data_IF_593267837563
#
_entry.id   IF_593267837563
#
_cell.length_a   1.000
_cell.length_b   1.000
_cell.length_c   1.000
_cell.angle_alpha   90.00
_cell.angle_beta   90.00
_cell.angle_gamma   90.00
#
_symmetry.space_group_name_H-M   'P 1'
#
loop_
_entity.id
_entity.type
_entity.pdbx_description
1 polymer ?
#
# COMPACT_ATOMS: atom_id res chain seq x y z
N UNK A 1 41.81 4.47 10.64
CA UNK A 1 40.67 5.80 10.18
C UNK A 1 40.44 5.18 8.51
N UNK A 2 39.51 5.05 7.96
CA UNK A 2 39.17 4.62 6.58
C UNK A 2 38.61 5.80 5.63
N UNK A 3 38.69 7.20 6.72
CA UNK A 3 38.24 8.34 6.00
C UNK A 3 35.98 8.08 5.16
N UNK A 4 35.77 6.93 6.05
CA UNK A 4 34.45 6.88 5.46
C UNK A 4 33.62 6.79 6.78
N UNK A 5 32.06 7.03 6.38
CA UNK A 5 31.04 7.37 7.19
C UNK A 5 30.19 6.10 7.71
N UNK A 6 30.66 5.81 8.83
CA UNK A 6 29.27 4.88 9.43
C UNK A 6 28.29 5.58 9.99
N UNK A 7 27.17 4.80 8.94
CA UNK A 7 25.51 4.95 9.27
C UNK A 7 24.66 3.97 9.43
N UNK A 8 23.86 4.08 9.84
CA UNK A 8 22.49 2.88 9.65
C UNK A 8 22.02 2.55 8.29
N UNK A 9 22.11 1.14 8.33
CA UNK A 9 21.36 0.81 7.27
C UNK A 9 19.95 1.56 6.91
N UNK A 10 19.58 1.68 5.30
CA UNK A 10 18.49 1.92 4.71
C UNK A 10 17.41 1.37 5.27
N UNK A 11 16.43 1.64 5.41
CA UNK A 11 14.85 0.84 5.62
C UNK A 11 13.89 1.21 4.44
N UNK A 12 13.45 0.53 3.54
CA UNK A 12 12.71 0.53 2.38
C UNK A 12 11.69 -0.04 2.79
N UNK A 13 10.54 0.43 3.26
CA UNK A 13 9.32 0.44 3.81
C UNK A 13 7.54 0.15 2.88
N UNK A 14 8.64 0.11 1.11
CA UNK A 14 7.41 -0.51 0.50
C UNK A 14 7.90 -1.11 -0.91
N UNK A 15 8.26 -2.30 -0.80
CA UNK A 15 8.48 -3.52 -2.09
C UNK A 15 7.60 -4.15 -2.28
N UNK A 16 7.59 -5.04 -3.51
CA UNK A 16 7.13 -5.71 -4.09
C UNK A 16 7.77 -7.25 -4.32
N UNK A 17 8.06 -7.86 -3.85
CA UNK A 17 8.51 -9.18 -4.05
C UNK A 17 7.85 -10.55 -4.43
N UNK A 18 8.42 -11.37 -4.63
CA UNK A 18 7.49 -12.58 -5.19
C UNK A 18 5.76 -12.02 -5.40
N UNK A 19 5.81 -11.52 -6.22
CA UNK A 19 4.45 -10.92 -6.07
C UNK A 19 3.81 -11.28 -7.19
N UNK A 20 2.50 -11.88 -6.98
CA UNK A 20 2.01 -12.61 -8.48
C UNK A 20 0.67 -11.18 -8.72
N UNK A 21 0.39 -11.36 -9.30
CA UNK A 21 -0.48 -10.00 -9.95
C UNK A 21 -0.51 -9.49 -11.72
N UNK A 22 -1.75 -9.43 -11.88
CA UNK A 22 -2.57 -9.43 -13.30
C UNK A 22 -1.32 -10.53 -14.22
N UNK A 23 -1.43 -11.92 -13.98
CA UNK A 23 -1.01 -13.22 -14.52
C UNK A 23 0.44 -13.27 -14.71
N UNK A 24 1.10 -12.59 -13.75
CA UNK A 24 2.54 -12.57 -13.99
C UNK A 24 2.44 -12.44 -12.40
N UNK A 25 4.41 -12.59 -12.68
CA UNK A 25 5.10 -12.36 -10.98
C UNK A 25 6.10 -11.60 -11.23
N UNK A 26 6.34 -11.00 -9.99
CA UNK A 26 7.53 -9.52 -9.70
C UNK A 26 8.90 -10.22 -10.69
N UNK A 27 9.78 -9.48 -11.27
CA UNK A 27 10.58 -10.42 -11.72
C UNK A 27 11.70 -10.14 -10.19
N UNK A 28 11.46 -10.16 -9.31
CA UNK A 28 12.20 -9.91 -7.87
C UNK A 28 11.98 -10.46 -7.18
N UNK A 29 12.81 -12.05 -6.60
CA UNK A 29 12.19 -12.67 -5.16
C UNK A 29 12.78 -11.95 -4.50
N UNK A 30 12.39 -12.86 -2.76
CA UNK A 30 13.20 -12.17 -1.87
C UNK A 30 14.13 -12.55 -1.78
N UNK A 31 15.51 -13.01 -2.51
CA UNK A 31 16.62 -13.47 -2.26
C UNK A 31 17.17 -12.41 -3.33
N UNK A 32 16.90 -12.05 -4.55
CA UNK A 32 17.28 -11.12 -5.51
C UNK A 32 16.95 -9.73 -5.38
N UNK A 33 15.86 -9.11 -4.63
CA UNK A 33 15.51 -7.58 -4.37
C UNK A 33 15.91 -7.73 -3.08
N UNK A 34 16.51 -8.46 -2.52
CA UNK A 34 17.35 -8.08 -0.91
C UNK A 34 18.73 -7.82 -1.05
N UNK A 35 19.17 -8.84 -1.98
CA UNK A 35 20.63 -8.87 -2.50
C UNK A 35 21.07 -7.46 -3.35
N UNK A 36 20.02 -6.80 -4.16
CA UNK A 36 19.89 -5.47 -4.61
C UNK A 36 19.96 -4.67 -3.61
N UNK A 37 18.84 -4.69 -2.62
CA UNK A 37 18.66 -3.52 -1.65
C UNK A 37 20.06 -3.48 -0.72
N UNK A 38 20.87 -4.83 -0.26
CA UNK A 38 21.96 -4.53 0.31
C UNK A 38 23.03 -3.84 -0.24
N UNK A 39 23.23 -4.28 -1.67
CA UNK A 39 24.31 -3.63 -2.45
C UNK A 39 24.08 -2.06 -2.55
N UNK A 40 22.73 -1.51 -2.50
CA UNK A 40 22.21 -0.14 -2.25
C UNK A 40 22.12 0.41 -0.71
N UNK A 41 23.02 -0.42 0.03
CA UNK A 41 22.82 0.08 1.50
C UNK A 41 22.01 -0.10 2.41
N UNK A 42 20.71 -0.63 1.76
CA UNK A 42 19.26 -1.20 2.34
C UNK A 42 19.34 -2.39 3.20
N UNK A 43 19.55 -2.60 4.84
CA UNK A 43 19.58 -3.53 5.62
C UNK A 43 17.91 -4.30 6.15
N UNK A 44 16.73 -3.03 5.37
CA UNK A 44 15.82 -3.91 5.87
C UNK A 44 14.81 -3.61 5.00
N UNK A 45 13.80 -4.49 4.60
CA UNK A 45 12.61 -4.19 3.40
C UNK A 45 11.73 -4.73 4.16
N UNK A 46 10.09 -3.71 3.65
CA UNK A 46 8.75 -3.94 4.08
C UNK A 46 8.02 -4.23 3.15
N UNK A 47 7.28 -5.67 3.16
CA UNK A 47 6.95 -6.38 2.12
C UNK A 47 5.51 -6.10 2.07
N UNK A 48 4.24 -6.88 1.27
CA UNK A 48 2.92 -6.43 1.37
C UNK A 48 2.44 -7.96 1.28
N UNK A 49 1.31 -8.34 1.80
CA UNK A 49 1.05 -9.70 2.48
C UNK A 49 -0.38 -9.43 1.62
N UNK A 50 -0.88 -9.45 0.29
CA UNK A 50 -1.97 -9.92 -0.13
C UNK A 50 -2.83 -11.02 0.37
N UNK A 51 -4.44 -10.55 1.09
CA UNK A 51 -5.32 -11.05 1.68
C UNK A 51 -5.61 -12.63 1.15
N UNK A 52 -5.39 -13.19 1.46
CA UNK A 52 -6.33 -14.57 0.50
C UNK A 52 -7.59 -15.21 1.11
N UNK A 53 -8.50 -16.12 0.58
CA UNK A 53 -9.33 -16.28 1.08
C UNK A 53 -9.47 -17.21 2.20
N UNK A 54 -8.23 -17.97 3.34
CA UNK A 54 -8.59 -18.32 3.75
C UNK A 54 -8.30 -17.48 5.10
N UNK A 55 -8.13 -16.58 5.00
CA UNK A 55 -7.89 -15.20 6.29
C UNK A 55 -5.81 -14.86 6.32
N UNK A 56 -6.32 -14.05 7.14
CA UNK A 56 -4.77 -13.60 7.75
C UNK A 56 -3.54 -14.21 7.94
N UNK A 57 -3.70 -15.10 8.82
CA UNK A 57 -2.53 -16.16 9.05
C UNK A 57 -2.15 -16.97 8.38
N UNK A 58 -3.11 -17.78 7.16
CA UNK A 58 -2.82 -18.19 6.06
C UNK A 58 -2.03 -17.31 5.23
N UNK A 59 -2.84 -15.96 4.57
CA UNK A 59 -1.96 -15.19 4.01
C UNK A 59 -0.64 -14.99 4.49
N UNK A 60 -0.36 -14.95 5.65
CA UNK A 60 1.17 -14.45 6.19
C UNK A 60 1.98 -15.71 6.37
N UNK A 61 1.46 -16.69 6.37
CA UNK A 61 2.47 -17.87 6.00
C UNK A 61 2.78 -17.85 4.36
N UNK A 62 2.47 -17.66 4.06
CA UNK A 62 2.74 -17.87 2.79
C UNK A 62 3.94 -16.88 2.38
N UNK A 63 3.63 -16.02 2.75
CA UNK A 63 4.53 -14.74 2.37
C UNK A 63 5.69 -15.06 3.21
N UNK A 64 5.95 -15.57 4.26
CA UNK A 64 6.89 -16.37 5.09
C UNK A 64 7.42 -17.29 4.53
N UNK A 65 7.15 -17.87 3.90
CA UNK A 65 7.62 -19.05 3.47
C UNK A 65 8.23 -18.66 2.36
N UNK A 66 7.81 -17.57 1.41
CA UNK A 66 8.67 -17.02 0.36
C UNK A 66 9.91 -16.36 0.95
N UNK A 67 9.64 -15.60 2.32
CA UNK A 67 10.63 -15.07 2.34
C UNK A 67 11.49 -15.62 3.24
N UNK A 68 11.80 -16.93 3.07
CA UNK A 68 12.53 -18.45 4.31
C UNK A 68 14.54 -17.68 3.46
N UNK A 69 14.10 -17.56 1.95
CA UNK A 69 15.34 -17.05 1.20
C UNK A 69 15.85 -15.53 1.14
N UNK A 70 15.50 -14.83 2.47
CA UNK A 70 15.48 -13.14 2.32
C UNK A 70 16.85 -13.25 2.91
N UNK A 71 17.71 -12.88 2.16
CA UNK A 71 18.95 -11.95 2.69
C UNK A 71 19.74 -10.94 3.88
N UNK A 72 18.52 -10.15 3.98
CA UNK A 72 18.75 -9.12 4.85
C UNK A 72 16.92 -8.67 5.88
N UNK A 73 16.78 -7.81 6.85
CA UNK A 73 15.78 -7.85 7.55
C UNK A 73 14.49 -7.29 7.02
N UNK A 74 13.48 -8.17 7.17
CA UNK A 74 12.75 -7.66 6.92
C UNK A 74 10.96 -7.85 7.60
N UNK A 75 9.90 -7.07 7.10
CA UNK A 75 8.85 -7.16 7.78
C UNK A 75 7.67 -7.05 7.14
N UNK A 76 6.06 -7.22 6.88
CA UNK A 76 5.04 -7.13 6.08
C UNK A 76 4.32 -6.01 6.66
N UNK A 77 3.57 -5.53 5.29
CA UNK A 77 2.39 -5.17 5.60
C UNK A 77 1.35 -5.59 5.52
N UNK A 78 -0.22 -5.48 5.81
CA UNK A 78 -1.03 -6.33 5.50
C UNK A 78 -2.30 -5.61 4.19
N UNK A 79 -2.25 -6.01 3.05
CA UNK A 79 -3.23 -5.58 2.02
C UNK A 79 -4.46 -5.78 2.24
N UNK A 80 -5.07 -5.27 2.59
CA UNK A 80 -6.90 -5.62 2.80
C UNK A 80 -7.40 -5.64 1.59
N UNK A 81 -7.69 -6.90 0.92
CA UNK A 81 -8.58 -6.61 -0.50
C UNK A 81 -10.11 -6.76 -0.78
N UNK A 82 -10.21 -7.04 0.79
CA UNK A 82 -11.71 -7.24 0.88
C UNK A 82 -12.16 -7.27 2.15
N UNK A 83 -13.46 -6.78 2.40
CA UNK A 83 -13.88 -6.69 4.01
C UNK A 83 -14.66 -6.99 4.43
N UNK A 84 -15.45 -7.83 5.39
CA UNK A 84 -16.61 -7.91 5.80
C UNK A 84 -16.60 -8.21 7.56
N UNK A 85 -17.67 -8.59 8.62
CA UNK A 85 -17.72 -8.96 9.49
C UNK A 85 -16.77 -10.04 10.34
N UNK A 86 -16.16 -10.87 9.18
CA UNK A 86 -14.92 -12.20 9.75
C UNK A 86 -13.77 -11.10 9.74
N UNK A 87 -13.74 -10.57 8.72
CA UNK A 87 -11.72 -10.02 8.52
C UNK A 87 -11.98 -8.67 9.47
N UNK A 88 -13.25 -7.98 9.84
CA UNK A 88 -12.92 -6.83 10.46
C UNK A 88 -12.88 -7.53 12.10
N UNK A 89 -13.15 -8.65 12.39
CA UNK A 89 -13.12 -9.26 13.43
C UNK A 89 -11.96 -9.89 13.62
N UNK A 90 -11.08 -10.21 12.33
CA UNK A 90 -9.28 -11.04 12.38
C UNK A 90 -8.48 -9.78 12.13
N UNK A 91 -8.62 -8.32 12.00
CA UNK A 91 -7.67 -7.59 12.11
C UNK A 91 -6.69 -6.93 13.58
N UNK A 92 -7.44 -7.34 14.34
CA UNK A 92 -6.46 -7.23 15.72
C UNK A 92 -5.35 -8.27 16.14
N UNK A 93 -6.09 -9.22 15.39
CA UNK A 93 -4.81 -10.82 15.13
C UNK A 93 -3.59 -10.33 14.30
N UNK A 94 -3.46 -9.30 14.00
CA UNK A 94 -2.51 -9.16 12.74
C UNK A 94 -0.96 -8.57 13.66
N UNK A 95 -1.61 -7.53 14.61
CA UNK A 95 -0.73 -7.28 15.92
C UNK A 95 0.29 -8.50 16.04
N UNK A 96 -0.47 -9.30 16.90
CA UNK A 96 0.50 -10.59 17.08
C UNK A 96 1.30 -11.27 15.95
N UNK A 97 1.04 -11.24 14.95
CA UNK A 97 2.03 -11.49 13.91
C UNK A 97 3.05 -10.69 13.32
N UNK A 98 3.15 -9.69 13.98
CA UNK A 98 4.33 -8.12 14.31
C UNK A 98 3.53 -7.46 13.03
N UNK A 99 2.54 -7.65 12.63
CA UNK A 99 1.82 -6.59 10.82
C UNK A 99 1.25 -5.44 11.85
N UNK A 100 1.55 -4.53 11.89
CA UNK A 100 0.99 -3.44 12.42
C UNK A 100 0.26 -2.03 11.46
N UNK A 101 0.24 -2.40 10.22
CA UNK A 101 -0.06 -1.60 9.09
C UNK A 101 -1.12 -2.44 8.03
N UNK A 102 -2.03 -1.47 7.82
CA UNK A 102 -3.21 -2.00 6.79
C UNK A 102 -3.39 -1.07 5.46
N UNK A 103 -2.87 -2.04 4.51
CA UNK A 103 -2.96 -1.22 2.89
C UNK A 103 -4.34 -1.03 2.21
N UNK A 104 -4.33 0.09 1.98
CA UNK A 104 -5.94 -0.17 1.02
C UNK A 104 -5.81 0.44 0.03
N UNK A 105 -6.81 0.30 -1.09
CA UNK A 105 -6.57 0.95 -2.65
C UNK A 105 -8.31 1.43 -2.63
N UNK A 106 -7.71 2.30 -3.09
CA UNK A 106 -8.93 3.10 -4.15
C UNK A 106 -9.68 3.09 -5.27
N UNK A 107 -8.62 2.49 -6.32
CA UNK A 107 -8.57 2.49 -7.05
C UNK A 107 -8.17 0.67 -7.49
N UNK A 108 -8.47 -0.22 -8.73
CA UNK A 108 -8.02 -1.72 -9.17
C UNK A 108 -9.67 -2.49 -8.84
N UNK A 109 -10.87 -1.91 -9.39
CA UNK A 109 -11.95 -2.22 -8.91
C UNK A 109 -12.13 -3.82 -9.02
N UNK A 110 -12.81 -4.38 -8.74
CA UNK A 110 -13.46 -5.86 -8.71
C UNK A 110 -12.06 -6.56 -8.56
N UNK A 111 -10.50 -6.18 -8.03
CA UNK A 111 -9.74 -6.98 -7.75
C UNK A 111 -8.88 -6.46 -5.99
N UNK A 112 -8.43 -5.02 -5.74
CA UNK A 112 -7.80 -4.36 -4.55
C UNK A 112 -8.69 -3.69 -4.02
N UNK A 113 -9.59 -2.98 -4.74
CA UNK A 113 -10.39 -2.01 -4.35
C UNK A 113 -11.61 -2.32 -3.02
N UNK A 114 -11.36 -1.87 -1.62
CA UNK A 114 -12.91 -1.89 -1.14
C UNK A 114 -13.40 -0.35 -0.95
N UNK A 115 -14.73 -1.11 -0.77
CA UNK A 115 -15.75 0.40 -1.06
C UNK A 115 -15.13 1.51 0.23
N UNK A 116 -15.41 2.54 -0.03
CA UNK A 116 -15.11 3.60 0.90
C UNK A 116 -16.10 2.89 2.27
N UNK A 117 -16.93 2.41 2.79
CA UNK A 117 -17.65 2.16 4.12
C UNK A 117 -16.62 1.03 4.73
N UNK A 118 -16.18 0.47 4.08
CA UNK A 118 -15.28 -0.89 4.44
C UNK A 118 -13.97 -0.20 4.71
N UNK A 119 -13.27 1.04 3.92
CA UNK A 119 -11.87 1.77 4.01
C UNK A 119 -12.25 2.25 5.61
N UNK A 120 -13.44 3.11 5.73
CA UNK A 120 -13.48 3.65 6.88
C UNK A 120 -13.31 2.94 7.83
N UNK A 121 -14.43 1.78 8.10
CA UNK A 121 -14.51 0.85 8.86
C UNK A 121 -13.14 0.19 9.45
N UNK A 122 -12.35 0.08 8.37
CA UNK A 122 -11.18 -0.50 8.66
C UNK A 122 -10.25 0.20 9.46
N UNK A 123 -10.24 1.60 8.86
CA UNK A 123 -9.93 3.05 9.73
C UNK A 123 -9.65 2.90 11.11
N UNK A 124 -10.79 2.58 11.63
CA UNK A 124 -11.61 3.10 12.48
C UNK A 124 -11.00 1.45 13.61
N UNK A 125 -10.74 0.24 13.05
CA UNK A 125 -10.41 -1.05 13.41
C UNK A 125 -8.91 -0.62 13.90
N UNK A 126 -8.18 -0.12 13.23
CA UNK A 126 -6.60 0.07 12.94
C UNK A 126 -6.46 1.57 14.31
N UNK A 127 -7.25 2.43 14.46
CA UNK A 127 -6.95 3.21 15.34
C UNK A 127 -7.10 2.31 16.88
N UNK A 128 -7.95 1.60 16.64
CA UNK A 128 -8.34 1.16 18.30
C UNK A 128 -7.61 0.24 18.95
N UNK A 129 -6.44 -0.37 17.74
CA UNK A 129 -5.94 -1.42 17.86
C UNK A 129 -4.00 -0.64 17.54
N UNK A 130 -4.33 0.54 17.73
CA UNK A 130 -2.92 1.00 17.68
C UNK A 130 -2.21 0.64 16.51
N UNK A 131 -2.96 0.13 15.38
CA UNK A 131 -1.99 0.69 13.71
C UNK A 131 -2.56 1.39 13.28
N UNK A 132 -1.20 1.59 12.09
CA UNK A 132 -1.12 2.78 10.95
C UNK A 132 -1.99 2.09 9.26
N UNK A 133 -3.33 2.96 9.60
CA UNK A 133 -3.94 2.92 7.83
C UNK A 133 -2.72 3.23 7.05
N UNK A 134 -2.23 2.53 5.67
CA UNK A 134 -1.86 2.89 4.78
C UNK A 134 -2.89 3.01 3.11
N UNK A 135 -2.78 3.93 2.42
CA UNK A 135 -3.53 3.56 0.67
C UNK A 135 -2.90 4.31 -0.41
N UNK A 136 -3.37 3.57 -1.62
CA UNK A 136 -3.23 3.78 -2.67
C UNK A 136 -4.44 4.72 -3.23
N UNK A 137 -3.66 6.23 -3.48
CA UNK A 137 -4.77 6.83 -4.08
C UNK A 137 -4.99 7.35 -5.24
N UNK A 138 -6.38 6.85 -5.86
CA UNK A 138 -6.33 7.21 -7.37
C UNK A 138 -7.83 6.85 -7.95
N UNK A 139 -8.63 7.75 -8.06
CA UNK A 139 -9.96 7.86 -8.57
C UNK A 139 -9.76 6.24 -9.29
N UNK A 140 -10.34 5.03 -8.92
CA UNK A 140 -10.24 3.95 -9.45
C UNK A 140 -11.76 3.85 -10.65
N UNK A 141 -13.10 4.91 -10.19
CA UNK A 141 -14.45 4.36 -11.50
C UNK A 141 -13.80 5.23 -12.51
N UNK A 142 -12.92 6.65 -12.89
CA UNK A 142 -12.38 7.16 -13.91
C UNK A 142 -11.60 6.30 -14.28
N UNK A 143 -10.39 5.53 -14.05
CA UNK A 143 -9.64 4.84 -14.30
C UNK A 143 -9.89 3.89 -15.68
N UNK A 144 -11.08 3.13 -14.33
CA UNK A 144 -12.03 2.05 -15.36
C UNK A 144 -13.07 2.73 -16.54
N UNK A 145 -13.26 4.09 -16.63
CA UNK A 145 -14.20 4.39 -17.79
C UNK A 145 -13.19 5.00 -18.62
N UNK A 146 -11.58 5.99 -18.50
CA UNK A 146 -10.28 5.90 -19.34
C UNK A 146 -9.38 4.91 -20.49
N UNK A 147 -9.46 3.65 -19.75
CA UNK A 147 -9.05 2.38 -20.30
C UNK A 147 -9.49 2.08 -20.67
N UNK A 148 -10.81 1.72 -20.71
CA UNK A 148 -11.78 0.91 -22.08
C UNK A 148 -12.27 1.58 -23.57
N UNK A 149 -12.16 3.16 -23.00
CA UNK A 149 -12.03 4.50 -23.95
C UNK A 149 -10.66 4.36 -24.65
N UNK A 150 -9.85 4.03 -23.93
CA UNK A 150 -7.93 4.39 -24.69
C UNK A 150 -8.07 3.20 -25.24
N UNK A 151 -8.41 2.23 -24.73
CA UNK A 151 -8.15 0.47 -25.84
C UNK A 151 -8.87 0.94 -27.08
N UNK A 152 -10.56 1.57 -26.85
CA UNK A 152 -11.24 1.32 -28.10
C UNK A 152 -10.79 2.47 -29.48
N UNK A 153 -10.04 3.43 -28.85
CA UNK A 153 -9.45 4.17 -29.91
C UNK A 153 -7.82 3.59 -30.79
N UNK A 154 -7.92 2.32 -29.81
CA UNK A 154 -6.20 1.95 -30.01
C UNK A 154 -5.02 1.86 -29.97
N UNK A 155 -5.18 3.01 -28.80
CA UNK A 155 -4.15 3.59 -27.63
C UNK A 155 -3.84 2.21 -26.83
N UNK A 156 -2.49 1.53 -27.47
CA UNK A 156 -2.31 0.24 -26.41
C UNK A 156 -0.49 0.37 -25.80
N UNK A 157 -0.21 1.64 -26.58
CA UNK A 157 0.75 1.80 -26.12
C UNK A 157 1.66 2.53 -24.75
N UNK A 158 2.61 2.08 -23.76
CA UNK A 158 2.69 2.52 -22.13
C UNK A 158 2.74 3.75 -21.94
N UNK A 159 2.70 5.16 -22.65
CA UNK A 159 2.43 6.24 -22.49
C UNK A 159 0.66 6.42 -22.02
N UNK A 160 -0.07 5.59 -22.41
CA UNK A 160 -1.52 5.63 -22.21
C UNK A 160 -1.54 5.37 -20.60
N UNK A 161 -0.55 4.54 -20.23
CA UNK A 161 -0.69 3.95 -18.58
C UNK A 161 -0.95 5.28 -17.59
N UNK A 162 0.09 6.49 -17.84
CA UNK A 162 -0.44 7.56 -17.26
C UNK A 162 -1.50 8.40 -17.78
N UNK A 163 -1.71 8.75 -18.90
CA UNK A 163 -3.18 9.42 -19.60
C UNK A 163 -4.45 9.03 -18.96
N UNK A 164 -4.13 7.57 -19.00
CA UNK A 164 -5.38 7.36 -18.44
C UNK A 164 -5.63 7.16 -16.93
N UNK A 165 -4.78 7.59 -16.57
CA UNK A 165 -4.57 8.52 -14.73
C UNK A 165 -4.33 9.24 -14.81
N UNK A 166 -5.31 10.22 -14.66
CA UNK A 166 -5.18 11.81 -14.76
C UNK A 166 -4.52 12.28 -13.03
N UNK A 167 -4.06 13.04 -12.86
CA UNK A 167 -2.83 13.42 -11.22
C UNK A 167 -3.98 13.36 -10.54
N UNK A 168 -5.23 14.21 -10.90
CA UNK A 168 -6.32 14.93 -10.56
C UNK A 168 -7.18 13.65 -9.84
N UNK A 169 -7.43 12.80 -10.05
CA UNK A 169 -7.70 11.40 -9.90
C UNK A 169 -7.16 11.03 -8.29
N UNK A 170 -5.44 10.71 -8.05
CA UNK A 170 -4.71 11.03 -7.03
C UNK A 170 -4.82 11.96 -5.92
N UNK A 171 -5.06 13.37 -6.55
CA UNK A 171 -5.53 14.32 -5.72
C UNK A 171 -6.89 14.30 -4.40
N UNK A 172 -7.77 13.96 -5.78
CA UNK A 172 -9.31 13.79 -5.35
C UNK A 172 -9.21 12.49 -3.70
N UNK A 173 -8.73 11.20 -4.44
CA UNK A 173 -8.67 10.49 -3.40
C UNK A 173 -7.71 10.63 -2.60
N UNK A 174 -6.50 11.18 -2.30
CA UNK A 174 -6.03 11.56 -0.90
C UNK A 174 -7.21 12.50 -0.69
N UNK A 175 -7.28 13.45 -0.91
CA UNK A 175 -8.26 14.24 -0.22
C UNK A 175 -9.65 13.27 0.47
N UNK A 176 -9.62 12.71 0.08
CA UNK A 176 -11.49 11.72 -0.20
C UNK A 176 -10.68 10.92 1.43
N UNK A 177 -9.74 10.18 1.30
CA UNK A 177 -8.55 9.46 2.14
C UNK A 177 -8.81 10.47 3.71
N UNK A 178 -7.81 11.34 3.54
CA UNK A 178 -7.74 12.53 4.65
C UNK A 178 -8.97 13.05 4.98
N UNK A 179 -9.82 13.20 4.41
CA UNK A 179 -11.32 13.84 5.11
C UNK A 179 -11.93 12.14 6.03
N UNK A 180 -11.79 10.80 5.37
CA UNK A 180 -12.23 9.80 6.31
C UNK A 180 -11.49 9.56 7.46
N UNK A 181 -10.24 9.93 7.08
CA UNK A 181 -8.86 9.58 8.47
C UNK A 181 -9.72 10.81 9.69
N UNK A 182 -9.63 11.91 9.24
CA UNK A 182 -10.58 12.97 10.40
C UNK A 182 -11.47 12.03 10.69
N UNK A 183 -12.85 11.66 10.47
CA UNK A 183 -13.85 11.19 10.84
C UNK A 183 -13.94 10.24 11.57
N UNK A 184 -13.14 9.25 11.24
CA UNK A 184 -12.55 8.24 12.07
C UNK A 184 -11.62 8.41 12.92
N UNK A 185 -11.15 10.02 13.34
CA UNK A 185 -10.03 9.72 14.08
C UNK A 185 -8.76 9.12 13.87
N UNK A 186 -8.49 8.58 12.78
CA UNK A 186 -7.01 7.58 12.87
C UNK A 186 -6.02 8.68 11.91
N UNK A 187 -4.66 7.63 12.12
CA UNK A 187 -3.43 8.41 11.59
C UNK A 187 -3.73 6.98 9.91
N UNK A 188 -3.41 7.91 8.74
CA UNK A 188 -3.16 7.36 7.57
C UNK A 188 -2.08 7.90 6.98
N UNK A 189 -1.52 6.96 6.02
CA UNK A 189 0.03 6.88 5.66
C UNK A 189 -0.63 7.01 4.32
N UNK A 190 -0.51 8.20 2.88
CA UNK A 190 -0.51 7.96 1.83
C UNK A 190 0.43 7.53 1.23
N UNK A 191 0.78 6.35 0.08
CA UNK A 191 2.03 5.75 -0.41
C UNK A 191 2.21 6.47 -1.31
N UNK A 192 3.42 6.31 -1.85
CA UNK A 192 4.30 6.86 -3.18
C UNK A 192 3.28 7.84 -3.84
N UNK A 193 3.04 9.02 -3.17
CA UNK A 193 2.78 10.37 -4.55
C UNK A 193 3.82 10.68 -4.93
N UNK A 194 2.64 11.27 -6.24
CA UNK A 194 3.33 11.35 -7.05
C UNK A 194 3.16 12.91 -8.10
N UNK A 195 1.95 13.24 -7.23
CA UNK A 195 1.67 14.82 -7.73
C UNK A 195 1.38 15.86 -6.68
N UNK A 196 1.94 17.22 -6.92
CA UNK A 196 2.58 18.30 -6.17
C UNK A 196 1.01 18.29 -5.35
N UNK A 197 -0.28 18.17 -5.68
CA UNK A 197 -1.46 18.58 -5.20
C UNK A 197 -1.75 17.49 -4.10
N UNK A 198 -1.31 16.57 -4.40
CA UNK A 198 -1.46 15.31 -2.86
C UNK A 198 -0.86 16.20 -2.00
N UNK A 199 0.55 16.56 -2.15
CA UNK A 199 1.21 17.12 -1.08
C UNK A 199 0.54 18.46 -0.39
N UNK A 200 -0.35 19.33 -0.92
CA UNK A 200 -1.03 20.20 -0.90
C UNK A 200 -2.05 20.02 -0.22
N UNK A 201 -3.20 18.80 -0.37
CA UNK A 201 -4.04 18.11 0.17
C UNK A 201 -3.41 17.58 1.98
N UNK A 202 -2.51 17.12 1.68
CA UNK A 202 -1.62 16.72 2.83
C UNK A 202 -1.56 17.90 4.01
N UNK A 203 -0.85 19.14 3.72
CA UNK A 203 -0.71 20.10 4.10
C UNK A 203 -2.01 20.37 4.67
N UNK A 204 -3.17 20.70 4.22
CA UNK A 204 -4.23 21.06 4.30
C UNK A 204 -5.38 20.45 5.06
N UNK A 205 -4.87 18.75 5.12
CA UNK A 205 -5.18 18.40 6.07
C UNK A 205 -4.69 17.96 7.48
N UNK A 206 -3.36 18.50 7.20
CA UNK A 206 -2.70 18.61 8.71
C UNK A 206 -2.58 20.04 9.49
N UNK A 207 -3.20 21.23 8.91
CA UNK A 207 -3.68 22.29 9.66
C UNK A 207 -5.14 21.95 10.01
N UNK A 208 -5.78 21.21 9.70
CA UNK A 208 -7.07 20.99 10.46
C UNK A 208 -6.93 19.63 11.53
N UNK A 209 -5.71 19.47 11.63
CA UNK A 209 -5.17 18.55 12.97
C UNK A 209 -5.25 16.58 12.52
N UNK A 210 -5.48 16.60 11.31
CA UNK A 210 -5.16 15.51 10.69
C UNK A 210 -3.94 15.09 11.52
N UNK A 211 -3.90 13.72 11.47
CA UNK A 211 -2.30 12.72 11.56
C UNK A 211 -2.44 12.14 10.02
N UNK A 212 -1.78 13.02 9.20
CA UNK A 212 -1.85 12.55 7.65
C UNK A 212 -0.06 12.21 7.60
N UNK A 213 0.12 11.10 6.38
CA UNK A 213 1.73 11.14 6.25
C UNK A 213 1.46 10.76 4.92
N UNK A 214 2.45 10.99 4.30
CA UNK A 214 2.88 10.55 2.85
C UNK A 214 4.48 10.79 2.50
#
# INVERSE_FOLDING_TARGET
ETGKLIMPGGVDPHVHLDLPMFGTVSSDDHYTGHKAAAFGGTTTVMDFVVLEDKGFQYSVDIWMKMAEKAAIDYSFHMNLTKFDERIAKEIPSLMQMGIQTLKVFTAYNGRLRIDDGSIFRAMQIARDNGMLGMAHCENGDVIETLIPEALAAGHTTPEYHALTRPGWGAVEATMRLAAMAEQANAPVYIVHMNMAGEVDMLKYARERGVTVMG
#
